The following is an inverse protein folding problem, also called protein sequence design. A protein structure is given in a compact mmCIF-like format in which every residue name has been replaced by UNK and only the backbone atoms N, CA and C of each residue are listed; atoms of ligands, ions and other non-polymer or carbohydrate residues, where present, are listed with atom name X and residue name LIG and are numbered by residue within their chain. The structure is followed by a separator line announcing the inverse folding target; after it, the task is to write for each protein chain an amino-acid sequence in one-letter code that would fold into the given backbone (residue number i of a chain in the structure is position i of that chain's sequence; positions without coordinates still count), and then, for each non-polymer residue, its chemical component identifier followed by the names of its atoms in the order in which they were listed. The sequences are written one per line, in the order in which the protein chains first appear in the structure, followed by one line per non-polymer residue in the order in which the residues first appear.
data_IF_822180214327
#
_entry.id   IF_822180214327
#
_cell.length_a   1.000
_cell.length_b   1.000
_cell.length_c   1.000
_cell.angle_alpha   90.00
_cell.angle_beta   90.00
_cell.angle_gamma   90.00
#
_symmetry.space_group_name_H-M   'P 1'
#
loop_
_entity.id
_entity.type
_entity.pdbx_description
1 polymer ?
#
# COMPACT_ATOMS: atom_id res chain seq x y z
N UNK A 1 27.59 42.14 -19.16
CA UNK A 1 26.65 42.57 -17.75
C UNK A 1 26.54 41.16 -17.51
N UNK A 2 26.46 40.48 -16.19
CA UNK A 2 25.79 38.96 -16.26
C UNK A 2 25.29 39.68 -14.84
N UNK A 3 23.54 39.19 -14.83
CA UNK A 3 22.94 39.64 -14.20
C UNK A 3 22.87 38.10 -12.83
N UNK A 4 23.11 38.28 -11.76
CA UNK A 4 23.27 37.26 -10.92
C UNK A 4 21.87 36.27 -10.47
N UNK A 5 21.94 35.02 -11.15
CA UNK A 5 20.87 34.05 -10.35
C UNK A 5 21.93 32.87 -9.57
N UNK A 6 21.23 32.80 -8.14
CA UNK A 6 21.73 32.30 -7.40
C UNK A 6 21.57 32.60 -6.15
N UNK A 7 21.10 31.77 -5.42
CA UNK A 7 20.95 31.76 -3.68
C UNK A 7 19.40 32.63 -3.22
N UNK A 8 18.18 31.71 -3.05
CA UNK A 8 17.59 31.05 -2.05
C UNK A 8 17.16 30.12 -2.05
N UNK A 9 17.76 28.62 -1.84
CA UNK A 9 17.82 27.61 -1.11
C UNK A 9 18.58 26.94 -0.14
N UNK A 10 18.03 27.14 0.78
CA UNK A 10 18.68 26.69 2.07
C UNK A 10 17.74 27.05 3.18
N UNK A 11 16.98 26.82 3.51
CA UNK A 11 16.42 26.69 5.21
C UNK A 11 15.55 25.43 5.26
N UNK A 12 15.57 24.32 5.01
CA UNK A 12 14.89 23.19 5.63
C UNK A 12 16.16 23.00 7.26
N UNK A 13 15.47 23.44 8.36
CA UNK A 13 15.60 23.12 9.67
C UNK A 13 15.50 21.71 9.65
N UNK A 14 16.33 20.93 10.54
CA UNK A 14 16.32 19.73 10.90
C UNK A 14 15.58 19.71 12.26
N UNK A 15 13.97 19.32 12.26
CA UNK A 15 13.79 19.86 13.48
C UNK A 15 12.72 17.74 13.82
N UNK A 16 13.04 17.13 14.81
CA UNK A 16 11.80 15.89 15.23
C UNK A 16 11.02 16.15 15.86
N UNK A 17 9.80 15.45 15.24
CA UNK A 17 8.75 15.96 15.75
C UNK A 17 7.76 15.18 17.07
N UNK A 18 7.94 15.44 17.70
CA UNK A 18 6.78 15.13 18.70
C UNK A 18 5.52 15.86 18.88
N UNK A 19 4.48 15.60 17.27
CA UNK A 19 3.63 16.01 17.03
C UNK A 19 2.23 16.89 17.98
N UNK A 20 2.66 18.11 18.44
CA UNK A 20 1.16 18.41 18.87
C UNK A 20 0.82 19.23 18.16
N UNK A 21 -0.46 20.13 18.19
CA UNK A 21 -1.48 20.82 17.13
C UNK A 21 -0.53 21.80 16.41
N UNK A 22 0.58 22.34 16.99
CA UNK A 22 1.30 23.40 16.32
C UNK A 22 1.81 23.48 15.14
N UNK A 23 2.12 22.33 14.98
CA UNK A 23 2.79 21.44 13.60
C UNK A 23 1.99 22.10 12.21
N UNK A 24 0.46 21.54 12.58
CA UNK A 24 -0.67 21.77 11.71
C UNK A 24 -1.03 23.46 11.50
N UNK A 25 -1.12 24.30 12.59
CA UNK A 25 -1.36 25.71 11.99
C UNK A 25 0.51 26.20 11.09
N UNK A 26 1.56 25.67 11.56
CA UNK A 26 2.63 26.34 10.92
C UNK A 26 2.20 25.85 9.79
N UNK A 27 1.98 24.44 9.05
CA UNK A 27 2.38 24.08 7.96
C UNK A 27 0.94 24.88 7.17
N UNK A 28 -0.50 25.14 7.65
CA UNK A 28 -1.59 25.79 6.92
C UNK A 28 -0.96 27.25 6.54
N UNK A 29 -0.11 28.13 7.94
CA UNK A 29 0.57 29.03 6.85
C UNK A 29 1.35 29.15 5.88
N UNK A 30 2.56 27.76 6.04
CA UNK A 30 3.41 27.72 4.97
C UNK A 30 2.75 27.78 3.43
N UNK A 31 1.31 26.65 3.60
CA UNK A 31 0.47 27.04 2.97
C UNK A 31 0.13 27.97 2.28
N UNK A 32 -0.44 28.70 2.50
CA UNK A 32 -1.44 30.14 2.58
C UNK A 32 -0.24 31.29 2.26
N UNK A 33 1.20 30.93 2.79
CA UNK A 33 2.25 32.19 2.07
C UNK A 33 2.65 31.88 0.77
N UNK A 34 2.67 30.66 0.42
CA UNK A 34 2.86 29.69 -1.06
C UNK A 34 2.11 30.50 -1.91
N UNK A 35 0.88 29.88 -1.27
CA UNK A 35 -0.04 30.56 -2.30
C UNK A 35 -0.06 32.08 -2.81
N UNK A 36 0.17 32.48 -1.90
CA UNK A 36 0.35 34.68 -1.86
C UNK A 36 1.16 34.75 -2.90
N UNK A 37 2.75 34.16 -2.73
CA UNK A 37 4.00 34.42 -3.51
C UNK A 37 3.70 34.03 -4.89
N UNK A 38 2.77 32.26 -5.21
CA UNK A 38 2.46 32.04 -6.45
C UNK A 38 1.74 33.20 -7.20
N UNK A 39 0.69 33.46 -6.61
CA UNK A 39 -0.28 34.60 -7.21
C UNK A 39 0.24 36.56 -7.39
N UNK A 40 1.18 36.29 -6.80
CA UNK A 40 2.15 37.67 -7.14
C UNK A 40 3.05 37.46 -7.89
N UNK A 41 3.82 36.16 -7.89
CA UNK A 41 4.24 36.05 -9.47
C UNK A 41 3.62 35.65 -11.02
N UNK A 42 2.55 35.44 -10.71
CA UNK A 42 1.61 35.67 -12.18
C UNK A 42 1.15 36.74 -12.42
N UNK A 43 0.68 37.49 -11.96
CA UNK A 43 0.49 38.90 -12.00
C UNK A 43 1.89 40.02 -12.51
N UNK A 44 3.43 39.30 -12.05
CA UNK A 44 4.58 40.41 -12.47
C UNK A 44 4.64 39.19 -13.69
N UNK A 45 4.14 37.55 -14.73
CA UNK A 45 4.59 37.21 -15.58
C UNK A 45 3.42 37.81 -16.51
N UNK A 46 2.30 38.59 -16.05
CA UNK A 46 1.40 39.16 -16.75
C UNK A 46 1.94 40.16 -17.46
N UNK A 47 2.50 40.94 -17.00
CA UNK A 47 3.35 42.77 -17.18
C UNK A 47 4.61 42.23 -17.99
N UNK A 48 5.28 41.25 -18.39
CA UNK A 48 6.90 41.11 -18.94
C UNK A 48 6.64 40.45 -20.11
N UNK A 49 5.77 39.72 -20.61
CA UNK A 49 6.47 38.85 -21.75
C UNK A 49 5.78 38.97 -22.74
N UNK A 50 4.73 40.41 -23.14
CA UNK A 50 4.24 40.48 -24.50
C UNK A 50 5.13 40.66 -25.59
N UNK A 51 6.31 40.92 -25.71
CA UNK A 51 7.18 41.95 -27.06
C UNK A 51 7.71 41.07 -27.70
N UNK A 52 7.25 39.68 -27.93
CA UNK A 52 7.71 38.94 -28.78
C UNK A 52 6.96 37.92 -29.34
N UNK A 53 6.78 37.05 -30.30
CA UNK A 53 5.79 35.79 -30.41
C UNK A 53 6.03 34.41 -29.66
N UNK A 54 7.48 34.69 -29.60
CA UNK A 54 8.11 33.20 -29.30
C UNK A 54 8.16 32.85 -27.47
N UNK A 55 7.77 34.66 -27.03
CA UNK A 55 7.34 35.16 -25.77
C UNK A 55 6.23 34.84 -25.30
N UNK A 56 5.59 34.63 -26.41
CA UNK A 56 3.80 34.22 -25.83
C UNK A 56 3.49 33.17 -26.19
N UNK A 57 3.90 32.44 -26.96
CA UNK A 57 4.22 30.56 -27.13
C UNK A 57 4.72 29.90 -25.56
N UNK A 58 5.77 30.63 -25.02
CA UNK A 58 6.36 30.47 -24.07
C UNK A 58 5.32 30.93 -22.73
N UNK A 59 5.08 31.93 -22.60
CA UNK A 59 3.72 32.88 -21.29
C UNK A 59 2.58 31.12 -21.91
N UNK A 60 1.94 30.97 -22.87
CA UNK A 60 1.11 29.87 -22.63
C UNK A 60 1.36 28.25 -22.37
N UNK A 61 2.61 28.07 -22.91
CA UNK A 61 2.92 26.93 -21.96
C UNK A 61 3.00 27.05 -20.42
N UNK A 62 3.63 28.55 -20.05
CA UNK A 62 4.22 28.48 -18.72
C UNK A 62 2.55 28.60 -17.80
N UNK A 63 1.96 29.05 -18.52
CA UNK A 63 0.24 29.47 -18.15
C UNK A 63 -0.33 27.67 -18.06
N UNK A 64 -0.14 27.08 -18.67
CA UNK A 64 -1.46 25.73 -18.49
C UNK A 64 -0.54 25.07 -17.74
N UNK A 65 1.28 24.70 -17.62
CA UNK A 65 1.56 24.34 -16.33
C UNK A 65 1.38 24.72 -15.26
N UNK A 66 1.44 26.04 -15.31
CA UNK A 66 0.83 26.72 -13.41
C UNK A 66 -0.63 26.17 -13.76
N UNK A 67 -1.92 26.44 -13.95
CA UNK A 67 -3.05 25.87 -13.98
C UNK A 67 -3.11 24.83 -13.69
N UNK A 68 -2.44 23.56 -14.42
CA UNK A 68 -2.02 22.27 -13.62
C UNK A 68 -1.49 21.86 -12.37
N UNK A 69 -0.44 22.87 -11.97
CA UNK A 69 0.26 23.35 -10.85
C UNK A 69 -0.76 23.84 -9.23
N UNK A 70 -1.58 24.88 -9.93
CA UNK A 70 -2.87 25.08 -8.80
C UNK A 70 -4.13 24.00 -8.78
N UNK A 71 -4.35 23.13 -9.64
CA UNK A 71 -5.48 22.06 -9.23
C UNK A 71 -4.68 20.85 -8.84
N UNK A 72 -3.32 21.11 -8.72
CA UNK A 72 -2.82 19.91 -7.85
C UNK A 72 -2.83 20.73 -6.33
N UNK A 73 -2.63 21.91 -6.45
CA UNK A 73 -2.31 22.35 -5.00
C UNK A 73 -3.53 22.64 -4.36
N UNK A 74 -4.83 22.74 -5.05
CA UNK A 74 -6.16 22.69 -4.36
C UNK A 74 -6.85 21.18 -4.48
N UNK A 75 -6.23 19.91 -4.54
CA UNK A 75 -6.64 18.82 -4.21
C UNK A 75 -5.56 18.35 -3.12
N UNK A 76 -4.46 18.92 -3.21
CA UNK A 76 -3.37 18.54 -1.99
C UNK A 76 -4.11 19.21 -0.58
N UNK A 77 -4.60 20.14 -0.72
CA UNK A 77 -5.43 21.40 0.45
C UNK A 77 -6.72 20.50 0.61
N UNK A 78 -7.48 20.34 -0.25
CA UNK A 78 -8.85 19.33 -0.08
C UNK A 78 -8.24 18.20 0.67
N UNK A 79 -7.19 17.77 0.48
CA UNK A 79 -6.97 16.15 0.90
C UNK A 79 -6.85 16.15 2.48
N UNK A 80 -5.70 17.66 2.54
CA UNK A 80 -5.14 17.70 4.11
C UNK A 80 -6.08 18.17 4.79
N UNK A 81 -7.15 19.16 4.04
CA UNK A 81 -8.72 19.01 5.14
C UNK A 81 -9.39 17.86 5.71
N UNK A 82 -9.56 16.96 4.91
CA UNK A 82 -10.30 15.91 4.85
C UNK A 82 -9.56 14.50 5.90
N UNK A 83 -8.23 14.91 6.39
CA UNK A 83 -7.50 14.23 6.86
C UNK A 83 -7.36 14.68 8.32
N UNK A 84 -7.20 15.98 8.02
CA UNK A 84 -8.05 16.49 9.57
C UNK A 84 -9.11 16.51 10.32
N UNK A 85 -10.46 16.29 9.18
CA UNK A 85 -11.14 16.30 9.86
C UNK A 85 -11.72 14.71 10.47
N UNK A 86 -10.81 13.96 9.38
CA UNK A 86 -10.65 12.66 9.79
C UNK A 86 -10.10 12.26 11.38
N UNK A 87 -9.47 12.94 11.70
CA UNK A 87 -8.16 13.03 12.69
C UNK A 87 -9.07 13.67 14.27
N UNK A 88 -9.80 14.47 13.68
CA UNK A 88 -10.70 15.08 14.96
C UNK A 88 -11.73 14.02 15.43
N UNK A 89 -12.52 13.47 14.27
CA UNK A 89 -13.69 12.75 14.42
C UNK A 89 -13.11 11.22 15.52
N UNK A 90 -12.32 10.67 14.99
CA UNK A 90 -11.22 9.68 15.58
C UNK A 90 -10.93 10.37 17.41
N UNK A 91 -10.15 11.46 17.49
CA UNK A 91 -10.05 12.14 18.98
C UNK A 91 -11.29 12.02 19.24
N UNK A 92 -12.67 12.68 18.62
CA UNK A 92 -13.86 12.74 19.32
C UNK A 92 -14.53 11.38 19.61
N UNK A 93 -14.06 10.21 19.21
CA UNK A 93 -14.45 8.94 19.07
C UNK A 93 -14.18 8.10 20.40
N UNK A 94 -12.91 8.32 20.49
CA UNK A 94 -11.60 7.95 21.60
C UNK A 94 -12.22 8.54 22.55
N UNK A 95 -12.54 9.96 22.58
CA UNK A 95 -12.69 10.66 24.05
C UNK A 95 -13.73 10.09 24.56
N UNK A 96 -15.07 9.94 23.51
CA UNK A 96 -16.84 9.41 23.64
C UNK A 96 -16.50 8.66 24.63
N UNK A 97 -15.95 7.40 23.89
CA UNK A 97 -15.39 5.85 24.27
C UNK A 97 -15.23 5.90 25.66
N UNK A 98 -14.13 6.78 26.14
CA UNK A 98 -13.30 7.13 27.55
C UNK A 98 -14.33 7.56 28.08
N UNK A 99 -15.09 8.33 28.25
CA UNK A 99 -15.81 8.93 28.86
C UNK A 99 -17.06 7.80 29.66
N UNK A 100 -17.41 7.10 28.30
CA UNK A 100 -18.65 5.99 28.75
C UNK A 100 -17.71 5.04 29.50
N UNK A 101 -16.59 4.76 29.44
CA UNK A 101 -16.22 3.68 30.26
C UNK A 101 -15.68 4.46 31.99
N UNK A 102 -15.15 5.72 32.38
CA UNK A 102 -14.76 6.37 33.33
C UNK A 102 -16.72 6.45 33.93
N UNK A 103 -17.49 6.57 33.54
CA UNK A 103 -19.16 6.41 33.77
C UNK A 103 -19.63 5.27 34.53
N UNK A 104 -19.26 4.32 33.26
CA UNK A 104 -19.51 2.92 33.88
C UNK A 104 -18.89 2.80 34.77
N UNK A 105 -17.45 2.96 35.36
CA UNK A 105 -16.74 2.66 36.90
C UNK A 105 -17.39 3.40 37.65
N UNK A 106 -17.84 4.76 37.38
CA UNK A 106 -18.36 5.23 38.78
C UNK A 106 -19.77 4.43 38.69
N UNK A 107 -20.32 3.94 38.05
CA UNK A 107 -21.42 3.79 38.49
C UNK A 107 -21.14 1.95 39.21
N UNK A 108 -20.37 1.43 38.94
CA UNK A 108 -19.92 0.28 39.60
C UNK A 108 -18.93 0.59 40.78
N UNK A 109 -17.99 1.46 40.80
CA UNK A 109 -17.71 1.81 42.73
C UNK A 109 -19.09 2.99 43.26
N UNK A 110 -20.06 3.12 42.72
CA UNK A 110 -21.06 3.46 43.88
C UNK A 110 -22.16 2.40 44.43
N UNK A 111 -22.27 1.63 43.45
CA UNK A 111 -22.82 0.26 44.30
C UNK A 111 -21.62 -0.64 44.98
N UNK A 112 -21.85 -0.89 45.77
CA UNK A 112 -20.75 -1.59 46.87
C UNK A 112 -21.75 -3.11 46.83
N UNK A 113 -21.20 -3.70 46.70
CA UNK A 113 -21.70 -4.98 47.14
C UNK A 113 -22.85 -5.92 47.41
N UNK A 114 -22.94 -6.45 46.52
CA UNK A 114 -24.18 -7.78 46.40
C UNK A 114 -23.67 -8.80 46.00
N UNK A 115 -23.87 -10.14 46.85
CA UNK A 115 -23.51 -11.35 46.24
C UNK A 115 -24.93 -11.80 46.03
N UNK A 116 -24.73 -12.27 44.88
CA UNK A 116 -26.06 -12.74 44.07
C UNK A 116 -25.95 -13.79 42.83
N UNK A 117 -25.54 -14.70 43.35
CA UNK A 117 -25.23 -16.20 42.86
C UNK A 117 -25.33 -16.51 41.17
N UNK A 118 -24.14 -16.33 41.03
CA UNK A 118 -23.75 -16.82 39.59
C UNK A 118 -23.39 -18.26 39.56
N UNK A 119 -24.37 -19.21 38.72
CA UNK A 119 -23.36 -20.07 38.68
C UNK A 119 -22.07 -20.04 38.73
N UNK A 120 -21.25 -21.63 39.37
CA UNK A 120 -20.03 -21.28 39.24
C UNK A 120 -19.66 -21.10 37.76
N UNK A 121 -18.56 -19.74 37.28
CA UNK A 121 -17.88 -19.67 36.07
C UNK A 121 -16.83 -20.03 36.44
N UNK A 122 -16.36 -20.92 35.88
CA UNK A 122 -14.35 -21.71 35.94
C UNK A 122 -13.71 -20.37 35.69
N UNK A 123 -12.72 -20.54 36.69
CA UNK A 123 -11.59 -19.38 36.92
C UNK A 123 -10.93 -19.56 35.87
N UNK A 124 -10.62 -18.24 34.62
CA UNK A 124 -9.32 -17.86 34.45
C UNK A 124 -9.47 -17.48 32.98
N UNK A 125 -10.42 -18.17 31.92
CA UNK A 125 -9.87 -18.17 30.40
C UNK A 125 -10.38 -16.73 29.68
N UNK A 126 -11.51 -16.07 29.50
CA UNK A 126 -11.99 -14.83 28.37
C UNK A 126 -11.20 -13.94 28.98
N UNK A 127 -11.47 -12.76 30.09
CA UNK A 127 -10.77 -11.56 30.17
C UNK A 127 -9.70 -11.12 30.57
N UNK A 128 -8.79 -12.68 31.25
CA UNK A 128 -7.50 -12.22 31.48
C UNK A 128 -6.48 -12.24 29.88
N UNK A 129 -7.21 -13.68 29.23
CA UNK A 129 -6.25 -13.47 27.91
C UNK A 129 -6.87 -12.08 26.42
N UNK A 130 -7.76 -11.55 26.91
CA UNK A 130 -7.98 -10.37 25.99
C UNK A 130 -7.39 -9.14 26.84
N UNK A 131 -7.29 -9.40 27.91
CA UNK A 131 -6.19 -8.30 28.48
C UNK A 131 -4.63 -8.38 28.24
N UNK A 132 -4.41 -9.53 27.97
CA UNK A 132 -3.08 -9.87 28.05
C UNK A 132 -2.70 -10.09 26.21
N UNK A 133 -3.62 -10.21 25.36
CA UNK A 133 -3.45 -10.06 24.07
C UNK A 133 -3.58 -8.57 23.76
N UNK A 134 -4.95 -7.62 24.14
CA UNK A 134 -5.10 -6.36 23.87
C UNK A 134 -3.62 -5.61 24.46
N UNK A 135 -2.99 -5.98 25.76
CA UNK A 135 -1.59 -5.36 25.74
C UNK A 135 -0.63 -5.41 24.66
N UNK A 136 -0.22 -6.76 24.45
CA UNK A 136 0.57 -6.97 23.44
C UNK A 136 0.18 -6.15 22.34
N UNK A 137 -0.88 -6.37 21.70
CA UNK A 137 -1.25 -5.66 20.51
C UNK A 137 -1.01 -3.91 20.70
N UNK A 138 -0.91 -3.18 21.49
CA UNK A 138 -1.05 -2.05 21.94
C UNK A 138 0.51 -1.55 22.10
N UNK A 139 1.27 -2.47 22.54
CA UNK A 139 2.92 -2.41 22.97
C UNK A 139 2.90 -2.47 21.34
N UNK A 140 2.78 -3.16 20.03
CA UNK A 140 3.34 -3.54 19.31
C UNK A 140 2.91 -2.16 18.39
N UNK A 141 1.88 -1.89 18.50
CA UNK A 141 1.32 0.05 17.79
C UNK A 141 2.49 0.84 18.36
N UNK A 142 2.26 0.74 19.40
CA UNK A 142 3.55 2.01 20.28
C UNK A 142 4.93 2.32 19.68
N UNK A 143 5.77 0.99 19.72
CA UNK A 143 7.01 0.58 18.46
C UNK A 143 6.56 1.08 17.24
N UNK A 144 5.64 0.33 16.56
CA UNK A 144 5.46 0.79 14.93
C UNK A 144 5.50 2.39 14.73
N UNK A 145 4.61 2.68 15.78
CA UNK A 145 4.10 4.43 15.67
C UNK A 145 5.79 5.11 16.06
N UNK A 146 6.42 4.50 16.94
CA UNK A 146 7.90 5.47 17.06
C UNK A 146 8.84 5.00 16.07
N UNK A 147 8.44 4.16 14.75
CA UNK A 147 9.12 3.26 13.80
C UNK A 147 10.20 2.37 14.10
N UNK A 148 10.23 2.53 15.54
CA UNK A 148 10.83 0.86 15.40
C UNK A 148 9.83 -0.11 15.08
N UNK A 149 10.30 -0.71 13.67
CA UNK A 149 9.07 -1.88 13.31
C UNK A 149 10.01 -3.11 13.58
N UNK A 150 11.92 -3.19 13.64
CA UNK A 150 12.09 -4.34 14.71
C UNK A 150 11.34 -4.50 15.78
N UNK A 151 11.46 -3.85 17.10
CA UNK A 151 10.60 -4.14 18.01
C UNK A 151 9.23 -4.83 17.89
N UNK A 152 8.25 -3.69 16.92
CA UNK A 152 6.85 -4.00 16.40
C UNK A 152 6.75 -5.37 15.83
N UNK A 153 7.61 -6.24 15.07
CA UNK A 153 7.29 -7.31 14.35
C UNK A 153 7.64 -8.39 15.44
N UNK A 154 8.28 -8.10 16.44
CA UNK A 154 8.98 -9.18 17.60
C UNK A 154 7.49 -9.17 18.38
N UNK A 155 7.16 -7.93 18.93
CA UNK A 155 6.15 -7.84 19.49
C UNK A 155 4.68 -8.57 18.38
N UNK A 156 4.18 -8.44 17.58
CA UNK A 156 3.04 -9.01 16.79
C UNK A 156 3.52 -10.35 16.83
N UNK A 157 5.01 -11.12 16.76
CA UNK A 157 5.13 -12.50 16.45
C UNK A 157 4.85 -12.79 17.86
N UNK A 158 5.16 -12.50 19.07
CA UNK A 158 4.40 -12.58 20.40
C UNK A 158 3.31 -12.98 20.77
N UNK A 159 2.47 -11.73 19.96
CA UNK A 159 1.09 -11.97 19.97
C UNK A 159 0.35 -13.25 19.17
N UNK A 160 1.07 -12.92 18.07
CA UNK A 160 0.46 -14.45 17.46
C UNK A 160 0.75 -15.87 17.53
N UNK A 161 2.12 -15.68 18.21
CA UNK A 161 2.20 -17.47 19.25
C UNK A 161 1.67 -17.52 20.25
N UNK A 162 1.09 -16.62 21.05
CA UNK A 162 0.58 -16.95 22.03
C UNK A 162 -1.10 -16.92 22.13
N UNK A 163 -1.60 -16.21 21.02
CA UNK A 163 -3.16 -15.67 20.86
C UNK A 163 -3.22 -16.19 19.33
N UNK A 164 -2.79 -17.05 18.45
CA UNK A 164 -3.35 -17.48 17.35
C UNK A 164 -4.47 -17.16 16.50
N UNK A 165 -5.53 -17.16 17.35
CA UNK A 165 -7.11 -16.91 17.01
C UNK A 165 -7.73 -15.60 17.81
N UNK A 166 -6.80 -15.53 18.68
CA UNK A 166 -7.27 -13.96 19.55
C UNK A 166 -8.06 -13.05 18.64
N UNK A 167 -8.60 -11.83 19.45
CA UNK A 167 -9.33 -11.20 19.04
C UNK A 167 -8.58 -10.18 17.91
N UNK A 168 -7.54 -9.83 18.41
CA UNK A 168 -6.25 -9.00 17.97
C UNK A 168 -5.34 -9.95 16.72
N UNK A 169 -5.58 -10.89 16.31
CA UNK A 169 -4.93 -12.04 15.62
C UNK A 169 -4.66 -11.45 14.36
N UNK A 170 -5.81 -11.30 13.78
CA UNK A 170 -5.90 -11.06 12.09
C UNK A 170 -4.97 -9.63 12.10
N UNK A 171 -5.63 -8.58 13.21
CA UNK A 171 -4.99 -7.52 13.34
C UNK A 171 -3.22 -7.18 13.17
N UNK A 172 -2.92 -7.89 13.78
CA UNK A 172 -1.66 -8.53 14.55
C UNK A 172 -0.90 -9.02 13.45
N UNK A 173 -1.37 -9.96 12.50
CA UNK A 173 -0.77 -10.43 11.10
C UNK A 173 -0.65 -9.34 10.18
N UNK A 174 -1.58 -8.23 10.40
CA UNK A 174 -1.53 -7.14 9.16
C UNK A 174 -0.02 -6.13 9.73
N UNK A 175 -0.11 -6.03 11.30
CA UNK A 175 0.37 -5.00 11.46
C UNK A 175 2.01 -5.96 10.91
N UNK A 176 2.45 -7.52 11.22
CA UNK A 176 3.63 -7.66 11.25
C UNK A 176 4.00 -7.64 9.96
N UNK A 177 3.10 -7.69 9.22
CA UNK A 177 3.57 -7.47 7.60
C UNK A 177 3.66 -6.11 6.97
N UNK A 178 3.03 -4.99 8.00
CA UNK A 178 3.42 -3.62 7.77
C UNK A 178 4.67 -3.28 8.33
N UNK A 179 4.68 -3.82 9.35
CA UNK A 179 6.45 -3.70 10.00
C UNK A 179 7.68 -4.32 8.69
N UNK A 180 7.28 -5.42 8.11
CA UNK A 180 8.36 -6.16 7.29
C UNK A 180 8.42 -4.85 6.21
N UNK A 181 7.15 -4.72 5.60
CA UNK A 181 7.42 -3.91 4.18
C UNK A 181 7.93 -2.60 4.64
N UNK A 182 8.09 -1.81 5.66
CA UNK A 182 8.46 -1.05 6.24
C UNK A 182 10.35 -0.75 6.37
N UNK A 183 10.71 -1.85 7.36
CA UNK A 183 11.72 -2.27 7.14
C UNK A 183 12.42 -3.01 5.64
N UNK A 184 11.44 -2.60 4.24
CA UNK A 184 12.43 -3.11 2.88
C UNK A 184 12.45 -4.24 3.02
N UNK A 185 11.34 -4.82 3.62
CA UNK A 185 11.84 -6.74 3.65
C UNK A 185 10.55 -7.27 2.76
N UNK A 186 9.98 -6.81 1.59
CA UNK A 186 9.18 -6.86 0.74
C UNK A 186 8.60 -8.71 0.46
N UNK A 187 9.96 -9.75 0.39
CA UNK A 187 9.57 -10.90 0.90
C UNK A 187 8.48 -11.45 2.28
N UNK A 188 9.19 -11.41 3.12
CA UNK A 188 8.64 -11.25 4.26
C UNK A 188 7.15 -10.61 4.22
N UNK A 189 7.25 -9.05 4.07
CA UNK A 189 6.13 -8.57 3.79
C UNK A 189 4.86 -9.51 3.15
N UNK A 190 4.97 -9.60 2.02
CA UNK A 190 4.20 -10.56 1.27
C UNK A 190 4.08 -11.72 1.34
N UNK A 191 4.46 -12.45 2.26
CA UNK A 191 4.21 -13.44 3.24
C UNK A 191 3.08 -13.24 3.88
N UNK A 192 3.46 -12.77 4.73
CA UNK A 192 2.65 -12.34 5.99
C UNK A 192 0.91 -11.29 5.59
N UNK A 193 1.26 -10.53 4.39
CA UNK A 193 -0.11 -10.21 3.99
C UNK A 193 -0.85 -11.10 2.83
N UNK A 194 -0.48 -12.13 3.01
CA UNK A 194 -0.94 -13.46 1.85
C UNK A 194 -1.93 -14.26 2.92
N UNK A 195 -0.99 -14.46 4.36
CA UNK A 195 -1.62 -15.33 5.32
C UNK A 195 -2.63 -14.31 6.01
N UNK A 196 -2.43 -12.87 6.12
CA UNK A 196 -3.93 -12.21 6.47
C UNK A 196 -4.81 -12.89 5.94
N UNK A 197 -4.72 -13.00 4.07
CA UNK A 197 -5.81 -12.16 3.18
C UNK A 197 -6.20 -14.30 3.41
N UNK A 198 -5.40 -15.50 3.40
CA UNK A 198 -6.03 -16.90 3.77
C UNK A 198 -6.80 -17.19 5.01
N UNK A 199 -5.66 -16.62 6.20
CA UNK A 199 -6.50 -16.94 7.20
C UNK A 199 -7.12 -16.13 8.38
N UNK A 200 -7.60 -14.88 7.43
CA UNK A 200 -8.67 -13.79 8.10
C UNK A 200 -9.22 -13.42 7.22
N UNK A 201 -9.60 -14.33 6.05
CA UNK A 201 -10.66 -13.74 5.13
C UNK A 201 -11.97 -12.92 5.75
N UNK A 202 -12.14 -12.38 6.63
CA UNK A 202 -13.25 -11.39 7.21
C UNK A 202 -12.65 -9.94 7.63
N UNK A 203 -11.51 -10.19 7.56
CA UNK A 203 -10.99 -8.62 8.63
C UNK A 203 -11.21 -7.32 7.35
N UNK A 204 -11.74 -6.73 8.18
CA UNK A 204 -11.86 -5.47 7.26
C UNK A 204 -10.80 -4.77 6.49
N UNK A 205 -9.42 -4.94 6.31
CA UNK A 205 -8.07 -4.88 6.14
C UNK A 205 -7.58 -5.66 5.40
N UNK A 206 -8.78 -6.59 4.62
CA UNK A 206 -8.31 -7.49 3.20
C UNK A 206 -8.30 -6.57 2.07
N UNK A 207 -8.77 -5.73 1.75
CA UNK A 207 -8.45 -4.83 0.80
C UNK A 207 -7.32 -4.29 0.79
N UNK A 208 -7.09 -3.84 1.90
CA UNK A 208 -5.72 -2.69 2.53
C UNK A 208 -4.61 -4.47 2.13
N UNK A 209 -4.80 -5.00 2.84
CA UNK A 209 -3.57 -6.27 2.69
C UNK A 209 -3.13 -7.03 1.09
N UNK A 210 -4.69 -6.81 0.64
CA UNK A 210 -3.98 -7.06 -0.90
C UNK A 210 -3.84 -5.82 -1.46
N UNK A 211 -4.18 -4.63 -1.36
CA UNK A 211 -3.40 -3.44 -2.17
C UNK A 211 -1.66 -3.52 -1.37
N UNK A 212 -1.31 -3.48 -0.19
CA UNK A 212 0.29 -3.71 0.01
C UNK A 212 0.83 -5.03 -0.25
N UNK A 213 0.51 -6.18 -0.33
CA UNK A 213 0.77 -7.09 -0.88
C UNK A 213 0.95 -6.98 -2.65
N UNK A 214 0.66 -6.06 -3.18
CA UNK A 214 0.45 -6.03 -4.75
C UNK A 214 1.62 -4.56 -4.87
N UNK A 215 1.86 -4.19 -3.80
CA UNK A 215 3.14 -3.16 -3.72
C UNK A 215 4.11 -3.12 -3.21
N UNK A 216 3.96 -4.60 -2.70
CA UNK A 216 5.48 -4.76 -2.36
C UNK A 216 5.99 -5.71 -3.40
N UNK A 217 5.05 -6.41 -3.91
CA UNK A 217 5.68 -6.98 -5.13
C UNK A 217 6.37 -6.27 -6.35
N UNK A 218 6.07 -4.91 -6.48
CA UNK A 218 6.13 -3.99 -6.98
C UNK A 218 7.51 -3.43 -6.71
N UNK A 219 7.58 -2.74 -5.66
CA UNK A 219 8.86 -2.17 -5.09
C UNK A 219 9.98 -3.51 -4.88
N UNK A 220 9.38 -4.88 -5.12
CA UNK A 220 10.58 -5.94 -5.14
C UNK A 220 10.72 -6.17 -6.49
N UNK A 221 10.24 -5.35 -7.80
CA UNK A 221 10.68 -5.17 -9.09
C UNK A 221 10.14 -6.74 -10.11
N UNK A 222 8.75 -6.57 -9.24
CA UNK A 222 8.20 -8.30 -9.66
C UNK A 222 6.77 -7.75 -10.12
N UNK A 223 7.14 -6.69 -11.12
CA UNK A 223 5.93 -5.89 -12.37
C UNK A 223 4.56 -6.36 -12.17
N UNK A 224 5.07 -7.31 -13.54
CA UNK A 224 4.17 -8.76 -13.28
C UNK A 224 3.16 -9.34 -12.72
N UNK A 225 3.88 -10.18 -11.58
CA UNK A 225 2.78 -10.10 -10.22
C UNK A 225 2.45 -8.90 -9.42
N UNK A 226 2.76 -8.39 -9.54
CA UNK A 226 2.24 -6.45 -9.13
C UNK A 226 0.71 -6.29 -9.64
N UNK A 227 1.31 -6.50 -10.86
CA UNK A 227 -0.15 -6.14 -12.15
C UNK A 227 -1.55 -7.03 -12.13
N UNK A 228 -0.82 -8.39 -11.49
CA UNK A 228 -1.75 -9.25 -11.24
C UNK A 228 -2.57 -9.10 -10.36
N UNK A 229 -2.20 -8.93 -8.82
CA UNK A 229 -2.43 -8.83 -7.73
C UNK A 229 -3.46 -7.35 -7.41
N UNK A 230 -3.23 -6.30 -8.04
CA UNK A 230 -3.63 -5.65 -8.12
C UNK A 230 -5.06 -5.34 -8.97
N UNK A 231 -4.70 -5.76 -10.24
CA UNK A 231 -5.94 -5.84 -11.18
C UNK A 231 -6.88 -6.89 -10.25
N UNK A 232 -6.53 -7.93 -9.89
CA UNK A 232 -7.35 -8.56 -8.79
C UNK A 232 -7.86 -8.02 -7.43
N UNK A 233 -7.40 -7.27 -6.97
CA UNK A 233 -8.25 -6.30 -5.98
C UNK A 233 -9.36 -5.61 -6.62
N UNK A 234 -8.73 -4.70 -7.33
CA UNK A 234 -9.81 -3.77 -8.50
C UNK A 234 -10.94 -4.93 -9.15
N UNK A 235 -10.75 -5.73 -9.27
CA UNK A 235 -11.99 -6.62 -9.61
C UNK A 235 -12.71 -7.44 -8.55
N UNK A 236 -12.05 -7.67 -7.63
CA UNK A 236 -12.53 -7.85 -5.86
C UNK A 236 -13.32 -7.02 -5.10
N UNK A 237 -12.79 -5.89 -5.18
CA UNK A 237 -13.15 -4.81 -4.34
C UNK A 237 -13.25 -3.52 -4.92
N UNK A 238 -14.23 -3.36 -6.20
CA UNK A 238 -13.93 -1.84 -7.19
C UNK A 238 -14.43 -1.40 -6.33
N UNK A 239 -15.21 -0.84 -5.58
CA UNK A 239 -15.85 0.17 -4.42
C UNK A 239 -14.88 0.79 -2.87
N UNK A 240 -14.00 0.09 -2.77
CA UNK A 240 -12.89 0.43 -2.27
C UNK A 240 -12.03 1.68 -2.26
N UNK A 241 -11.85 2.32 -1.74
CA UNK A 241 -10.19 3.45 -1.87
C UNK A 241 -8.75 3.01 -1.98
N UNK A 242 -8.68 1.08 -1.43
CA UNK A 242 -7.57 0.47 -1.93
C UNK A 242 -7.61 -0.06 -3.56
N UNK A 243 -9.03 -0.19 -4.02
CA UNK A 243 -9.42 -0.31 -5.52
C UNK A 243 -8.98 0.79 -6.02
N UNK A 244 -8.85 1.95 -5.62
CA UNK A 244 -8.78 3.17 -6.36
C UNK A 244 -7.17 3.37 -6.57
N UNK A 245 -6.72 3.17 -5.05
CA UNK A 245 -5.03 3.40 -5.49
C UNK A 245 -4.71 2.37 -5.76
N UNK A 246 -4.66 0.96 -6.06
CA UNK A 246 -4.52 0.33 -7.25
C UNK A 246 -4.35 0.55 -8.31
N UNK A 247 -5.63 1.29 -8.95
CA UNK A 247 -5.82 1.60 -10.33
C UNK A 247 -4.47 2.52 -10.69
N UNK A 248 -4.71 3.81 -9.70
CA UNK A 248 -3.66 4.53 -9.87
C UNK A 248 -1.88 4.32 -10.03
N UNK A 249 -1.94 2.92 -9.37
CA UNK A 249 -0.74 2.46 -9.15
C UNK A 249 -0.46 1.36 -10.41
N UNK A 250 -1.42 0.64 -11.39
CA UNK A 250 -1.53 0.27 -12.17
C UNK A 250 -0.93 0.74 -13.29
N UNK A 251 -1.60 2.20 -13.52
CA UNK A 251 -1.14 2.65 -14.59
C UNK A 251 -0.23 3.55 -14.59
N UNK A 252 0.74 4.10 -13.38
CA UNK A 252 1.72 3.86 -13.13
C UNK A 252 2.68 2.67 -13.72
N UNK A 253 2.87 1.84 -13.56
CA UNK A 253 3.61 0.62 -13.96
C UNK A 253 3.50 0.42 -15.34
N UNK A 254 2.35 0.63 -16.07
CA UNK A 254 1.62 0.55 -17.34
C UNK A 254 2.68 1.52 -18.40
N UNK A 255 2.73 2.60 -17.99
CA UNK A 255 3.84 3.59 -18.34
C UNK A 255 4.91 3.46 -17.96
N UNK A 256 5.31 2.81 -17.26
CA UNK A 256 6.92 2.69 -17.29
C UNK A 256 7.83 1.42 -17.98
N UNK A 257 6.70 0.50 -18.25
CA UNK A 257 6.34 -0.63 -18.85
C UNK A 257 6.12 -0.53 -20.44
N UNK A 258 6.61 -0.44 -21.29
CA UNK A 258 5.46 -0.54 -22.63
C UNK A 258 5.25 -2.14 -22.68
N UNK A 259 3.90 -2.25 -23.35
CA UNK A 259 2.70 -3.13 -23.41
C UNK A 259 3.77 -4.25 -24.24
N UNK A 260 4.73 -5.08 -23.20
CA UNK A 260 5.22 -6.20 -24.00
C UNK A 260 4.10 -7.06 -24.60
N UNK A 261 4.41 -7.02 -26.08
CA UNK A 261 3.80 -7.47 -26.68
C UNK A 261 2.74 -8.84 -26.44
N UNK A 262 1.51 -8.43 -26.32
CA UNK A 262 0.60 -9.32 -26.38
C UNK A 262 1.20 -10.75 -27.05
N UNK A 263 1.39 -11.94 -26.51
CA UNK A 263 1.46 -12.95 -27.44
C UNK A 263 0.04 -13.21 -28.21
N UNK A 264 -0.26 -12.78 -29.30
CA UNK A 264 -1.21 -12.93 -29.86
C UNK A 264 -0.97 -14.82 -29.83
N UNK A 265 -2.20 -15.34 -30.24
CA UNK A 265 -2.09 -17.03 -30.47
C UNK A 265 -1.57 -16.76 -31.45
N UNK A 266 -0.07 -17.86 -31.20
CA UNK A 266 0.68 -18.55 -32.58
C UNK A 266 -0.37 -18.75 -33.46
N UNK A 267 -0.48 -18.88 -34.78
CA UNK A 267 -1.34 -19.17 -35.64
C UNK A 267 -1.47 -20.57 -35.46
N UNK A 268 -2.13 -22.05 -35.16
CA UNK A 268 -2.24 -22.94 -35.54
C UNK A 268 -1.16 -23.39 -36.64
N UNK A 269 -0.30 -24.40 -36.67
CA UNK A 269 0.19 -24.94 -38.13
C UNK A 269 -0.50 -25.11 -39.32
N UNK A 270 -1.89 -25.28 -39.21
CA UNK A 270 -3.04 -25.36 -40.31
C UNK A 270 -3.04 -24.17 -40.83
N UNK A 271 -3.12 -23.04 -40.00
CA UNK A 271 -3.14 -21.36 -40.75
C UNK A 271 -2.25 -20.84 -41.92
N UNK A 272 -1.09 -21.59 -41.64
CA UNK A 272 -0.19 -20.93 -42.84
C UNK A 272 -0.63 -20.98 -44.50
N UNK A 273 -1.05 -20.04 -44.92
CA UNK A 273 -1.14 -20.26 -46.46
C UNK A 273 0.29 -20.91 -47.45
N UNK A 274 0.08 -22.10 -47.93
CA UNK A 274 0.93 -22.87 -48.56
C UNK A 274 1.47 -21.85 -49.84
N UNK A 275 2.75 -21.37 -49.39
CA UNK A 275 3.67 -20.59 -50.87
C UNK A 275 3.06 -21.40 -52.04
N UNK A 276 2.59 -20.68 -53.17
CA UNK A 276 2.73 -21.48 -54.35
C UNK A 276 4.01 -21.90 -55.16
N UNK A 277 4.23 -22.65 -55.17
CA UNK A 277 5.81 -23.52 -55.45
C UNK A 277 6.65 -24.77 -55.32
N UNK A 278 6.41 -25.18 -54.08
CA UNK A 278 6.97 -26.46 -53.25
C UNK A 278 6.48 -27.57 -53.96
N UNK A 279 6.86 -28.28 -54.50
CA UNK A 279 6.92 -29.68 -54.91
C UNK A 279 7.34 -31.07 -53.85
N UNK A 280 6.26 -31.41 -53.36
CA UNK A 280 6.58 -32.51 -52.48
C UNK A 280 7.24 -33.49 -52.72
N UNK A 281 8.51 -33.91 -52.26
CA UNK A 281 9.22 -35.30 -52.37
C UNK A 281 8.46 -36.84 -52.25
N UNK A 282 8.70 -37.29 -53.49
CA UNK A 282 8.07 -38.74 -53.45
C UNK A 282 8.66 -39.23 -52.40
N UNK A 283 8.11 -40.38 -52.02
CA UNK A 283 8.45 -41.31 -51.11
C UNK A 283 8.97 -42.53 -51.67
N UNK A 284 9.85 -43.03 -51.71
CA UNK A 284 10.19 -44.38 -52.12
C UNK A 284 11.30 -44.95 -51.42
N UNK A 285 11.13 -46.51 -50.68
CA UNK A 285 11.87 -47.40 -50.23
C UNK A 285 12.42 -47.59 -48.93
N UNK A 286 11.83 -48.30 -48.51
CA UNK A 286 13.02 -49.66 -47.18
C UNK A 286 13.39 -50.74 -47.85
N UNK A 287 14.47 -51.33 -47.54
CA UNK A 287 14.11 -52.85 -47.28
C UNK A 287 14.55 -53.26 -45.90
N UNK A 288 14.23 -53.71 -44.67
CA UNK A 288 14.97 -55.42 -44.18
C UNK A 288 15.51 -55.10 -43.17
N UNK A 289 15.70 -56.49 -42.18
CA UNK A 289 15.59 -56.74 -40.85
C UNK A 289 16.96 -57.71 -40.94
N UNK A 290 17.02 -57.98 -39.38
CA UNK A 290 17.98 -58.89 -38.40
C UNK A 290 19.46 -58.39 -38.16
N UNK A 291 20.38 -59.01 -37.41
CA UNK A 291 19.98 -60.30 -36.34
C UNK A 291 20.54 -59.25 -34.82
N UNK A 292 19.98 -60.14 -33.78
CA UNK A 292 20.51 -60.57 -32.72
C UNK A 292 21.96 -60.36 -32.37
N UNK A 293 22.33 -60.44 -31.23
CA UNK A 293 22.71 -60.85 -29.77
C UNK A 293 23.74 -60.54 -28.85
N UNK A 294 22.91 -60.62 -27.91
CA UNK A 294 23.89 -60.42 -26.15
C UNK A 294 23.93 -59.08 -25.43
N UNK A 295 23.90 -58.66 -24.55
CA UNK A 295 23.80 -59.85 -23.22
C UNK A 295 23.11 -59.04 -22.35
N UNK A 296 22.95 -59.41 -20.63
CA UNK A 296 23.06 -59.46 -19.85
C UNK A 296 22.73 -57.92 -18.94
N UNK A 297 21.52 -57.24 -18.19
CA UNK A 297 21.49 -58.33 -16.91
C UNK A 297 22.31 -57.38 -15.52
N UNK A 298 21.34 -56.55 -15.13
CA UNK A 298 21.13 -56.90 -13.50
C UNK A 298 22.56 -56.00 -13.03
N UNK A 299 22.48 -55.10 -11.90
CA UNK A 299 21.57 -55.07 -10.66
C UNK A 299 22.26 -53.66 -10.05
N UNK A 300 20.81 -53.53 -9.29
CA UNK A 300 20.74 -52.78 -7.86
C UNK A 300 22.13 -51.97 -7.70
N UNK A 301 21.38 -50.69 -7.01
CA UNK A 301 21.61 -50.20 -5.69
C UNK A 301 21.05 -48.79 -5.08
#
# INVERSE_FOLDING_TARGET
MKPLIVLAACFVILAAPTAKADDISSLKQQVSALQQSLRSMQQAGMEKGIQTAEGAANVDKVRHEFQTLQGSFDSLQFKLQTLQESLDRYQQDTDSRLRTIEEQLQILHKQGGGTALIPPVVPGAPTAQLEGEGALYQRGLTFVRDADYNRGATVFKELLQKYPNGTFAGNSQYWLAECYYAQRDYQRAIKEYQTVITKYPRLDKIPSAKLKQGLAFADLGMTSEATLFLEKLVKDHPNTPEAHKAQDRLRYLTRKTPPSVEKKPIPSKDDIPLAPGVKKPSASRAPEPLNQSKASSADKY
#
